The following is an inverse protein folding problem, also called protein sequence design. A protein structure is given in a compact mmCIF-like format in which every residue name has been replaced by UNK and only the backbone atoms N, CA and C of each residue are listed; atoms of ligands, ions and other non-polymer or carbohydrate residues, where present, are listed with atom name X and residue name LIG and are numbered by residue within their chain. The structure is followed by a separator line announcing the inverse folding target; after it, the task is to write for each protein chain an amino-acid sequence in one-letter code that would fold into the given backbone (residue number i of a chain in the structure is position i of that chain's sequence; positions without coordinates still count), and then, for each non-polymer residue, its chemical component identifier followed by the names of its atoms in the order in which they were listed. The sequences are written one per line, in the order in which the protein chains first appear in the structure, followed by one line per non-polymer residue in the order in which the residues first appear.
data_IF_764323797703
#
_entry.id   IF_764323797703
#
_cell.length_a   1.000
_cell.length_b   1.000
_cell.length_c   1.000
_cell.angle_alpha   90.00
_cell.angle_beta   90.00
_cell.angle_gamma   90.00
#
_symmetry.space_group_name_H-M   'P 1'
#
loop_
_entity.id
_entity.type
_entity.pdbx_description
1 polymer ?
#
# COMPACT_ATOMS: atom_id res chain seq x y z
N UNK A 1 19.32 -2.84 -5.02
CA UNK A 1 20.16 -2.10 -3.53
C UNK A 1 19.87 -0.93 -4.38
N UNK A 2 20.49 -0.39 -5.06
CA UNK A 2 20.03 1.37 -5.48
C UNK A 2 18.99 2.03 -5.19
N UNK A 3 17.82 1.35 -5.46
CA UNK A 3 16.54 2.29 -5.16
C UNK A 3 16.41 2.71 -3.73
N UNK A 4 16.98 1.22 -2.88
CA UNK A 4 16.29 1.59 -1.31
C UNK A 4 17.22 1.76 -0.70
N UNK A 5 18.94 2.89 -1.36
CA UNK A 5 19.91 3.71 -0.77
C UNK A 5 19.22 5.30 -1.32
N UNK A 6 18.96 5.04 -2.24
CA UNK A 6 17.91 6.42 -2.93
C UNK A 6 17.19 6.29 -1.63
N UNK A 7 15.91 5.77 -1.65
CA UNK A 7 15.14 6.35 -0.66
C UNK A 7 15.21 6.71 1.04
N UNK A 8 16.32 5.63 1.46
CA UNK A 8 17.24 5.58 2.69
C UNK A 8 17.87 7.16 3.17
N UNK A 9 18.59 7.70 1.60
CA UNK A 9 19.28 8.79 1.51
C UNK A 9 17.98 10.16 1.63
N UNK A 10 17.03 10.02 0.61
CA UNK A 10 15.91 10.88 0.62
C UNK A 10 15.18 11.15 1.99
N UNK A 11 14.70 10.05 3.26
CA UNK A 11 14.62 10.13 4.73
C UNK A 11 15.45 10.72 5.32
N UNK A 12 16.58 10.91 5.27
CA UNK A 12 17.76 11.24 6.19
C UNK A 12 17.70 13.02 5.35
N UNK A 13 17.34 13.16 4.07
CA UNK A 13 17.45 14.50 4.12
C UNK A 13 16.43 15.22 4.17
N UNK A 14 14.93 14.59 4.11
CA UNK A 14 13.77 15.21 4.54
C UNK A 14 13.96 15.14 6.46
N UNK A 15 15.05 14.43 7.36
CA UNK A 15 15.20 14.26 8.44
C UNK A 15 16.20 15.29 9.11
N UNK A 16 17.15 16.00 8.09
CA UNK A 16 18.55 16.73 8.29
C UNK A 16 17.70 18.50 9.18
N UNK A 17 16.70 18.08 8.20
CA UNK A 17 15.92 19.94 8.42
C UNK A 17 15.12 20.00 9.87
N UNK A 18 15.29 19.18 10.51
CA UNK A 18 14.55 18.99 11.73
C UNK A 18 15.07 18.45 12.94
N UNK A 19 15.40 19.43 14.15
CA UNK A 19 15.66 19.13 15.46
C UNK A 19 15.60 17.33 15.77
N UNK A 20 14.98 16.62 15.54
CA UNK A 20 14.55 15.23 15.82
C UNK A 20 15.64 14.33 14.97
N UNK A 21 16.35 14.09 15.16
CA UNK A 21 16.88 12.55 14.40
C UNK A 21 15.95 11.22 14.54
N UNK A 22 15.39 10.66 13.27
CA UNK A 22 14.55 9.85 13.94
C UNK A 22 15.23 8.40 13.91
N UNK A 23 14.54 7.63 14.88
CA UNK A 23 15.24 6.66 15.21
C UNK A 23 15.06 5.38 14.33
N UNK A 24 16.22 4.21 14.26
CA UNK A 24 16.25 3.50 13.10
C UNK A 24 14.84 2.70 12.90
N UNK A 25 13.97 2.25 13.77
CA UNK A 25 13.00 1.94 13.60
C UNK A 25 12.13 2.61 13.16
N UNK A 26 12.02 3.94 13.07
CA UNK A 26 11.06 5.31 12.81
C UNK A 26 11.17 4.96 11.25
N UNK A 27 12.66 5.11 10.71
CA UNK A 27 13.10 5.34 9.37
C UNK A 27 12.74 4.01 8.75
N UNK A 28 13.13 2.30 9.12
CA UNK A 28 12.26 1.50 8.98
C UNK A 28 11.37 1.27 8.74
N UNK A 29 10.46 1.81 9.69
CA UNK A 29 8.72 2.03 9.48
C UNK A 29 8.24 2.45 8.50
N UNK A 30 8.86 3.66 8.04
CA UNK A 30 8.17 4.47 6.97
C UNK A 30 8.89 3.84 5.74
N UNK A 31 9.78 3.36 5.72
CA UNK A 31 10.54 2.64 4.38
C UNK A 31 9.65 1.51 3.94
N UNK A 32 9.11 0.86 5.26
CA UNK A 32 8.18 -0.53 4.78
C UNK A 32 6.63 0.53 4.64
N UNK A 33 6.49 1.26 5.28
CA UNK A 33 5.10 1.84 4.61
C UNK A 33 5.13 2.23 3.51
N UNK A 34 6.18 2.90 2.45
CA UNK A 34 6.52 3.34 1.37
C UNK A 34 6.84 2.30 0.43
N UNK A 35 7.16 1.11 0.41
CA UNK A 35 7.01 -0.32 0.25
C UNK A 35 5.84 -0.73 -0.41
N UNK A 36 5.30 -0.80 1.07
CA UNK A 36 3.30 -1.29 1.01
C UNK A 36 2.48 -0.28 0.17
N UNK A 37 2.98 1.19 0.50
CA UNK A 37 1.85 1.86 -0.16
C UNK A 37 2.18 1.51 -1.89
N UNK A 38 3.73 1.69 -2.33
CA UNK A 38 3.85 0.65 -4.11
C UNK A 38 3.20 -0.35 -3.97
N UNK A 39 3.37 -1.40 -3.48
CA UNK A 39 2.97 -2.77 -4.17
C UNK A 39 1.27 -2.73 -3.49
N UNK A 40 0.79 -2.05 -3.34
CA UNK A 40 -1.00 -1.80 -2.90
C UNK A 40 -1.42 -1.41 -3.97
N UNK A 41 -0.86 -0.74 -4.92
CA UNK A 41 -1.17 -0.13 -6.35
C UNK A 41 -1.63 -1.21 -7.21
N UNK A 42 -0.36 -2.05 -7.55
CA UNK A 42 -0.72 -2.90 -8.71
C UNK A 42 -1.69 -3.99 -8.45
N UNK A 43 -1.96 -4.32 -6.62
CA UNK A 43 -2.79 -5.96 -5.89
C UNK A 43 -4.39 -4.89 -6.45
N UNK A 44 -4.38 -3.45 -6.01
CA UNK A 44 -5.73 -2.98 -6.12
C UNK A 44 -6.31 -3.05 -7.52
N UNK A 45 -4.98 -2.18 -8.75
CA UNK A 45 -5.74 -2.51 -10.42
C UNK A 45 -5.87 -4.49 -10.27
N UNK A 46 -5.43 -5.14 -10.01
CA UNK A 46 -5.80 -6.76 -9.84
C UNK A 46 -7.24 -7.08 -9.35
N UNK A 47 -7.65 -6.33 -8.65
CA UNK A 47 -8.87 -6.54 -8.00
C UNK A 47 -9.78 -5.63 -8.42
N UNK A 48 -9.32 -4.99 -8.93
CA UNK A 48 -10.65 -4.07 -9.79
C UNK A 48 -10.61 -4.66 -11.28
N UNK A 49 -10.32 -4.71 -12.04
CA UNK A 49 -9.93 -6.06 -12.88
C UNK A 49 -10.28 -7.44 -12.71
N UNK A 50 -10.08 -7.64 -12.06
CA UNK A 50 -10.87 -8.84 -11.32
C UNK A 50 -12.22 -8.92 -11.50
N UNK A 51 -13.04 -8.01 -10.38
CA UNK A 51 -14.47 -6.98 -10.10
C UNK A 51 -15.16 -7.35 -11.41
N UNK A 52 -14.44 -6.26 -12.84
CA UNK A 52 -15.42 -6.21 -13.85
C UNK A 52 -15.50 -7.68 -14.77
N UNK A 53 -14.01 -8.45 -14.89
CA UNK A 53 -14.07 -9.54 -15.40
C UNK A 53 -15.00 -10.73 -15.32
N UNK A 54 -15.14 -11.16 -13.67
CA UNK A 54 -16.00 -12.08 -13.03
C UNK A 54 -17.24 -11.94 -13.03
N UNK A 55 -17.95 -13.09 -14.02
CA UNK A 55 -19.60 -13.52 -13.85
C UNK A 55 -20.34 -13.58 -12.74
N UNK A 56 -19.24 -14.34 -12.07
CA UNK A 56 -19.73 -14.86 -10.50
C UNK A 56 -19.00 -14.15 -9.22
N UNK A 57 -20.42 -13.41 -8.40
CA UNK A 57 -19.52 -12.28 -7.23
C UNK A 57 -18.18 -13.39 -6.50
N UNK A 58 -18.47 -14.76 -6.62
CA UNK A 58 -17.51 -15.47 -5.70
C UNK A 58 -16.26 -15.44 -5.91
N UNK A 59 -15.86 -14.80 -6.91
CA UNK A 59 -14.18 -15.00 -7.65
C UNK A 59 -13.71 -13.68 -6.94
N UNK A 60 -14.51 -12.31 -7.22
CA UNK A 60 -13.92 -11.23 -6.82
C UNK A 60 -13.74 -10.75 -5.03
N UNK A 61 -14.99 -11.61 -5.02
CA UNK A 61 -15.45 -11.71 -3.08
C UNK A 61 -14.21 -12.45 -2.50
N UNK A 62 -13.70 -13.50 -2.87
CA UNK A 62 -12.42 -14.52 -2.71
C UNK A 62 -11.38 -14.05 -2.91
N UNK A 63 -10.80 -12.89 -3.44
CA UNK A 63 -9.72 -12.52 -3.86
C UNK A 63 -9.78 -11.35 -2.81
N UNK A 64 -11.08 -10.24 -2.82
CA UNK A 64 -11.30 -9.66 -1.97
C UNK A 64 -10.95 -9.58 -0.32
N UNK A 65 -11.09 -11.10 -0.04
CA UNK A 65 -11.07 -11.57 1.31
C UNK A 65 -9.44 -11.98 1.83
N UNK A 66 -8.95 -12.30 0.09
CA UNK A 66 -7.40 -12.85 0.24
C UNK A 66 -6.65 -11.76 0.88
N UNK A 67 -6.86 -11.31 0.16
CA UNK A 67 -6.14 -9.40 0.13
C UNK A 67 -6.05 -9.13 0.97
N UNK A 68 -7.57 -8.51 2.00
CA UNK A 68 -7.59 -8.35 2.94
C UNK A 68 -6.58 -9.17 4.18
N UNK A 69 -6.74 -10.58 4.03
CA UNK A 69 -5.69 -10.79 5.02
C UNK A 69 -3.83 -10.78 4.50
N UNK A 70 -3.98 -10.69 3.45
CA UNK A 70 -2.74 -10.39 3.43
C UNK A 70 -1.99 -8.76 3.76
N UNK A 71 -3.03 -8.16 3.83
CA UNK A 71 -2.35 -6.63 4.06
C UNK A 71 -2.40 -6.85 5.66
N UNK A 72 -3.28 -7.76 6.72
CA UNK A 72 -2.81 -7.98 8.24
C UNK A 72 -1.66 -8.25 8.27
N UNK A 73 -0.88 -8.95 7.78
CA UNK A 73 1.12 -9.08 8.33
C UNK A 73 1.90 -7.97 7.88
N UNK A 74 1.28 -7.31 6.65
CA UNK A 74 2.53 -6.08 6.52
C UNK A 74 1.98 -4.44 7.02
N UNK A 75 0.86 -4.28 7.67
CA UNK A 75 0.11 -3.73 8.97
C UNK A 75 1.07 -4.03 10.04
N UNK A 76 1.00 -4.90 10.54
CA UNK A 76 1.47 -5.14 11.78
C UNK A 76 3.02 -5.35 11.68
N UNK A 77 3.33 -5.09 10.82
CA UNK A 77 5.17 -4.99 10.42
C UNK A 77 5.69 -3.90 10.40
N UNK A 78 4.66 -3.09 9.84
CA UNK A 78 4.92 -1.47 9.27
C UNK A 78 4.36 -1.06 11.52
N UNK A 79 3.13 -1.32 11.99
CA UNK A 79 3.42 -0.94 12.70
C UNK A 79 4.21 -1.43 13.81
N UNK A 80 4.40 -2.65 13.63
CA UNK A 80 5.23 -2.59 15.07
C UNK A 80 7.03 -1.71 14.76
N UNK A 81 7.27 -1.87 13.57
CA UNK A 81 8.74 -1.01 13.49
C UNK A 81 8.68 0.44 14.23
N UNK A 82 7.46 0.85 13.45
CA UNK A 82 6.64 2.16 13.98
C UNK A 82 6.43 2.39 15.44
N UNK A 83 5.92 1.52 16.17
CA UNK A 83 5.97 1.87 17.84
C UNK A 83 7.40 1.20 18.35
N UNK A 84 8.11 0.66 18.10
CA UNK A 84 9.67 0.74 18.04
C UNK A 84 10.62 1.66 18.30
N UNK A 85 9.86 2.50 17.46
CA UNK A 85 10.62 4.23 17.13
C UNK A 85 9.58 4.65 17.77
N UNK A 86 8.90 4.25 18.97
CA UNK A 86 8.24 5.82 19.63
C UNK A 86 7.58 6.59 19.08
N UNK A 87 6.64 6.07 17.79
CA UNK A 87 5.91 6.58 17.27
C UNK A 87 4.23 6.58 18.04
N UNK A 88 3.06 7.55 18.38
CA UNK A 88 2.07 7.65 18.92
C UNK A 88 1.05 6.92 18.25
N UNK A 89 0.64 5.88 18.69
CA UNK A 89 -0.31 4.62 17.58
C UNK A 89 -1.18 5.64 17.32
N UNK A 90 -2.04 6.75 17.58
CA UNK A 90 -2.71 7.56 16.27
C UNK A 90 -2.00 8.14 14.63
N UNK A 91 -0.57 8.12 14.97
CA UNK A 91 0.08 7.97 13.81
C UNK A 91 0.14 7.30 13.20
N UNK A 92 0.43 6.33 13.47
CA UNK A 92 0.39 4.64 13.13
C UNK A 92 -0.65 4.54 12.68
N UNK A 93 -1.90 4.49 13.37
CA UNK A 93 -3.53 4.56 12.94
C UNK A 93 -3.18 5.04 11.09
N UNK A 94 -3.00 6.46 11.33
CA UNK A 94 -3.21 7.53 9.92
C UNK A 94 -2.48 6.69 8.58
N UNK A 95 -0.84 6.29 9.37
CA UNK A 95 0.04 5.81 8.69
C UNK A 95 -0.40 4.58 7.44
N UNK A 96 -1.21 3.51 8.53
CA UNK A 96 -1.90 2.40 7.98
C UNK A 96 -2.28 3.01 6.97
N UNK A 97 -4.02 3.65 7.11
CA UNK A 97 -4.79 3.98 6.19
C UNK A 97 -4.45 4.72 4.85
N UNK A 98 -3.14 5.66 5.32
CA UNK A 98 -2.44 5.88 3.98
C UNK A 98 -1.69 5.18 2.96
N UNK A 99 -0.94 4.40 3.48
CA UNK A 99 -0.81 3.08 2.94
C UNK A 99 -1.51 2.13 2.07
N UNK A 100 -2.81 2.13 2.87
CA UNK A 100 -3.89 1.36 2.10
C UNK A 100 -4.41 2.26 0.56
N UNK A 101 -4.36 3.88 0.43
CA UNK A 101 -5.08 4.54 -0.04
C UNK A 101 -4.86 4.07 -1.85
N UNK A 102 -3.54 3.97 -1.88
CA UNK A 102 -3.02 3.40 -3.44
C UNK A 102 -3.72 1.67 -4.19
N UNK A 103 -4.04 1.28 -3.28
CA UNK A 103 -4.78 -0.07 -3.38
C UNK A 103 -6.01 0.56 -3.78
N UNK A 104 -6.99 1.70 -3.22
CA UNK A 104 -8.45 2.24 -3.70
C UNK A 104 -8.26 2.59 -4.80
N UNK A 105 -7.47 3.47 -5.00
CA UNK A 105 -6.81 4.13 -6.20
C UNK A 105 -7.01 3.09 -7.63
N UNK A 106 -5.87 2.25 -7.08
CA UNK A 106 -5.44 1.05 -8.36
C UNK A 106 -6.54 0.05 -8.49
N UNK A 107 -7.42 0.03 -8.09
CA UNK A 107 -8.94 -0.68 -7.71
C UNK A 107 -10.16 -0.20 -8.54
N UNK A 108 -9.90 1.34 -8.36
CA UNK A 108 -10.79 2.25 -9.40
C UNK A 108 -10.32 2.18 -10.93
N UNK A 109 -8.73 2.54 -10.88
CA UNK A 109 -8.09 2.57 -12.22
C UNK A 109 -8.34 1.28 -13.18
N UNK A 110 -8.10 0.02 -12.23
CA UNK A 110 -8.15 -1.25 -13.07
C UNK A 110 -9.88 -2.17 -13.26
N UNK A 111 -10.53 -1.29 -12.58
CA UNK A 111 -12.22 -1.32 -13.08
C UNK A 111 -12.51 -0.34 -14.12
N UNK A 112 -12.02 0.93 -14.44
CA UNK A 112 -12.25 1.68 -15.50
C UNK A 112 -11.60 1.01 -16.22
N UNK A 113 -10.68 0.65 -16.46
CA UNK A 113 -10.02 -0.38 -17.68
C UNK A 113 -10.58 -1.72 -17.74
N UNK A 114 -10.75 -2.28 -16.86
CA UNK A 114 -11.50 -3.17 -17.25
C UNK A 114 -13.23 -3.23 -18.20
N UNK A 115 -13.56 -2.23 -17.70
CA UNK A 115 -14.76 -1.81 -18.32
C UNK A 115 -14.63 -1.34 -19.84
N UNK A 116 -13.50 -0.62 -20.42
CA UNK A 116 -13.14 -0.40 -21.78
C UNK A 116 -13.10 -1.35 -22.41
N UNK A 117 -12.35 -2.24 -21.69
CA UNK A 117 -12.04 -3.72 -22.40
C UNK A 117 -12.93 -4.34 -22.95
N UNK A 118 -14.54 -4.33 -22.05
CA UNK A 118 -15.45 -4.90 -22.14
C UNK A 118 -16.09 -4.50 -23.21
N UNK A 119 -16.05 -2.93 -23.31
CA UNK A 119 -16.27 -2.69 -24.59
C UNK A 119 -15.91 -2.64 -25.66
N UNK A 120 -14.56 -2.88 -25.95
CA UNK A 120 -13.96 -3.30 -26.67
C UNK A 120 -14.08 -4.62 -27.38
N UNK A 121 -14.25 -5.52 -26.75
CA UNK A 121 -14.84 -6.62 -27.20
C UNK A 121 -15.86 -7.23 -27.60
N UNK A 122 -16.84 -6.11 -27.11
CA UNK A 122 -18.27 -6.57 -27.76
C UNK A 122 -18.84 -5.71 -28.75
N UNK A 123 -17.85 -5.10 -29.61
CA UNK A 123 -18.11 -4.40 -30.61
C UNK A 123 -17.72 -5.75 -32.27
#
# INVERSE_FOLDING_TARGET
MALIRLLDQGLTSLSRNRTRRLSRYTRTGLLLGLGIALHNFPEGVALGTVYTASTNPGGWIGLALLMALHNIPEGMVMAAAMRLGNIRIRKVIWALVLVELPMGVGAALGGFFGELSALSTSL
#
